data_IF_000995916973
#
_entry.id   IF_000995916973
#
_cell.length_a   1.000
_cell.length_b   1.000
_cell.length_c   1.000
_cell.angle_alpha   90.00
_cell.angle_beta   90.00
_cell.angle_gamma   90.00
#
_symmetry.space_group_name_H-M   'P 1'
#
loop_
_entity.id
_entity.type
_entity.pdbx_description
1 polymer ?
#
# COMPACT_ATOMS: atom_id res chain seq x y z
N UNK A 1 -0.11 9.98 -9.30
CA UNK A 1 0.93 8.47 -8.77
C UNK A 1 2.08 9.53 -7.78
N UNK A 2 2.26 8.85 -6.74
CA UNK A 2 2.64 9.68 -5.88
C UNK A 2 3.09 8.55 -4.55
N UNK A 3 3.67 7.18 -5.24
CA UNK A 3 4.08 6.30 -3.94
C UNK A 3 5.36 7.34 -3.18
N UNK A 4 5.97 8.02 -4.03
CA UNK A 4 7.06 8.10 -3.10
C UNK A 4 7.14 9.18 -1.88
N UNK A 5 5.97 9.94 -1.82
CA UNK A 5 5.30 10.83 -0.57
C UNK A 5 5.31 9.79 0.45
N UNK A 6 5.39 8.65 0.87
CA UNK A 6 5.72 7.80 1.62
C UNK A 6 7.04 7.54 2.53
N UNK A 7 7.37 8.12 1.77
CA UNK A 7 8.99 8.47 2.20
C UNK A 7 9.40 9.73 2.89
N UNK A 8 8.20 10.39 2.73
CA UNK A 8 8.47 11.96 3.49
C UNK A 8 7.44 11.58 5.06
N UNK A 9 6.19 10.97 4.75
CA UNK A 9 5.61 10.62 6.16
C UNK A 9 6.84 9.69 6.90
N UNK A 10 7.16 9.11 6.46
CA UNK A 10 8.41 8.01 7.20
C UNK A 10 9.64 8.89 7.81
N UNK A 11 10.02 10.04 6.98
CA UNK A 11 11.38 10.98 7.20
C UNK A 11 11.05 12.03 8.96
N UNK A 12 9.38 12.07 8.88
CA UNK A 12 9.02 13.27 9.77
C UNK A 12 8.38 12.36 10.69
N UNK A 13 8.27 10.77 10.74
CA UNK A 13 8.11 10.11 11.95
C UNK A 13 6.44 10.02 11.96
N UNK A 14 5.49 10.42 11.09
CA UNK A 14 3.90 10.52 11.16
C UNK A 14 3.74 9.20 11.10
N UNK A 15 2.71 9.35 12.02
CA UNK A 15 1.93 7.34 12.88
C UNK A 15 0.75 7.13 11.93
N UNK A 16 1.00 7.21 10.45
CA UNK A 16 0.26 7.56 9.42
C UNK A 16 -0.69 5.73 8.99
N UNK A 17 -1.49 5.23 9.46
CA UNK A 17 -1.55 3.88 8.70
C UNK A 17 -2.73 3.86 7.33
N UNK A 18 -1.94 3.24 6.18
CA UNK A 18 -2.48 3.29 5.32
C UNK A 18 -2.70 1.94 4.55
N UNK A 19 -4.29 1.91 4.20
CA UNK A 19 -5.11 0.49 3.66
C UNK A 19 -4.83 0.99 1.97
N UNK A 20 -3.81 0.09 1.66
CA UNK A 20 -3.56 0.12 0.38
C UNK A 20 -4.80 -1.61 -0.70
N UNK A 21 -5.98 -1.09 -1.51
CA UNK A 21 -6.75 -1.50 -2.15
C UNK A 21 -6.06 -1.88 -3.43
N UNK A 22 -5.67 -3.27 -3.55
CA UNK A 22 -4.87 -4.13 -4.94
C UNK A 22 -5.75 -4.89 -5.44
N UNK A 23 -6.31 -4.28 -6.42
CA UNK A 23 -7.29 -5.03 -6.95
C UNK A 23 -6.57 -5.33 -8.22
N UNK A 24 -5.48 -5.21 -8.86
CA UNK A 24 -4.67 -5.67 -10.12
C UNK A 24 -4.90 -4.59 -10.90
N UNK A 25 -5.38 -3.65 -11.05
CA UNK A 25 -6.73 -2.49 -12.45
C UNK A 25 -6.77 -1.70 -11.63
N UNK A 26 -7.03 -0.92 -12.78
CA UNK A 26 -8.23 0.80 -12.60
C UNK A 26 -9.56 0.47 -12.69
N UNK A 27 -10.05 -0.89 -11.56
CA UNK A 27 -10.84 -0.98 -11.57
C UNK A 27 -12.59 -0.20 -12.11
N UNK A 28 -11.89 1.34 -11.76
CA UNK A 28 -13.18 2.08 -12.05
C UNK A 28 -13.80 2.28 -13.63
N UNK A 29 -12.49 2.12 -14.50
CA UNK A 29 -12.38 2.77 -16.01
C UNK A 29 -12.57 0.99 -16.32
N UNK A 30 -12.69 0.11 -15.86
CA UNK A 30 -13.21 -1.33 -16.80
C UNK A 30 -14.45 -1.62 -16.26
N UNK A 31 -15.22 -0.88 -15.50
CA UNK A 31 -16.57 -0.88 -15.41
C UNK A 31 -17.67 0.38 -16.45
N UNK A 32 -16.58 1.29 -16.59
CA UNK A 32 -16.91 2.16 -17.88
C UNK A 32 -16.39 2.01 -19.39
N UNK A 33 -15.55 1.57 -19.33
CA UNK A 33 -14.92 1.03 -20.88
C UNK A 33 -13.45 0.51 -20.78
N UNK A 34 -14.18 -1.05 -20.84
CA UNK A 34 -12.82 -1.92 -20.80
C UNK A 34 -11.82 -1.77 -22.10
N UNK A 35 -10.45 -2.12 -21.52
CA UNK A 35 -9.46 -1.93 -22.50
C UNK A 35 -8.34 -2.07 -22.05
N UNK A 36 -6.85 -2.63 -22.83
CA UNK A 36 -5.85 -3.18 -22.23
C UNK A 36 -4.95 -1.71 -21.61
N UNK A 37 -5.06 -0.40 -21.31
CA UNK A 37 -4.30 0.62 -20.39
C UNK A 37 -5.33 0.66 -19.35
N UNK A 38 -6.43 -0.59 -18.59
CA UNK A 38 -7.01 -0.42 -17.62
C UNK A 38 -5.72 -1.47 -16.45
N UNK A 39 -4.93 -2.37 -17.38
CA UNK A 39 -4.27 -3.56 -16.89
C UNK A 39 -3.06 -2.43 -16.19
N UNK A 40 -2.69 -2.21 -15.34
CA UNK A 40 -1.63 -1.87 -14.83
C UNK A 40 -0.76 -3.01 -13.90
N UNK A 41 0.54 -2.45 -14.15
CA UNK A 41 1.70 -3.61 -13.35
C UNK A 41 1.27 -4.10 -11.88
N UNK A 42 1.17 -4.82 -11.32
CA UNK A 42 1.18 -5.19 -10.52
C UNK A 42 2.31 -4.91 -9.29
N UNK A 43 2.66 -4.13 -8.47
CA UNK A 43 3.93 -3.79 -7.67
C UNK A 43 3.82 -4.55 -6.50
N UNK A 44 5.20 -4.87 -5.91
CA UNK A 44 5.42 -5.66 -5.13
C UNK A 44 5.17 -4.53 -3.84
N UNK A 45 3.92 -4.13 -3.08
CA UNK A 45 3.99 -2.58 -2.37
C UNK A 45 4.35 -3.36 -0.88
N UNK A 46 5.04 -4.27 -0.32
CA UNK A 46 5.16 -5.00 0.88
C UNK A 46 6.97 -4.67 0.70
N UNK A 47 7.30 -4.89 -0.70
CA UNK A 47 8.67 -4.92 -0.90
C UNK A 47 9.16 -3.19 -0.95
N UNK A 48 8.21 -2.22 -1.24
CA UNK A 48 7.80 -0.44 -2.16
C UNK A 48 8.20 0.03 -0.52
N UNK A 49 7.91 -0.83 0.65
CA UNK A 49 8.04 -0.29 1.70
C UNK A 49 9.07 -0.92 2.75
N UNK A 50 9.68 -1.62 2.12
CA UNK A 50 10.78 -2.42 3.15
C UNK A 50 12.05 -1.64 2.18
N UNK A 51 11.83 -0.88 0.73
CA UNK A 51 12.89 -0.25 0.01
C UNK A 51 12.90 1.05 0.53
N UNK A 52 11.58 1.52 1.14
CA UNK A 52 11.54 2.91 1.66
C UNK A 52 12.30 2.90 3.21
N UNK A 53 11.70 1.78 3.97
CA UNK A 53 12.33 2.03 5.25
C UNK A 53 14.00 1.60 5.43
N UNK A 54 14.24 1.26 4.89
CA UNK A 54 15.77 1.43 4.04
C UNK A 54 16.93 0.91 5.48
N UNK A 55 16.03 0.43 6.67
CA UNK A 55 16.46 0.35 7.83
C UNK A 55 16.64 1.12 8.95
N UNK A 56 16.13 2.65 8.67
CA UNK A 56 15.97 3.77 9.50
C UNK A 56 14.21 3.65 9.67
N UNK A 57 13.23 3.73 10.70
CA UNK A 57 12.33 4.24 11.13
C UNK A 57 11.63 3.12 11.59
N UNK A 58 10.12 3.57 11.62
CA UNK A 58 9.42 2.62 11.94
C UNK A 58 8.15 2.42 11.30
N UNK A 59 8.66 1.10 10.83
CA UNK A 59 7.38 0.84 9.01
C UNK A 59 7.56 -0.69 9.50
N UNK A 60 6.36 -1.02 9.25
CA UNK A 60 5.22 -2.46 9.12
C UNK A 60 4.28 -2.36 8.18
N UNK A 61 4.83 -3.77 7.20
CA UNK A 61 3.73 -4.20 6.59
C UNK A 61 3.10 -5.83 6.73
N UNK A 62 1.75 -5.48 6.46
CA UNK A 62 1.43 -7.34 6.41
C UNK A 62 0.42 -7.21 5.10
N UNK A 63 0.46 -8.14 4.39
CA UNK A 63 -0.43 -8.41 3.38
C UNK A 63 -1.83 -9.26 3.79
N UNK A 64 -2.57 -8.95 3.90
CA UNK A 64 -3.96 -9.66 4.31
C UNK A 64 -4.99 -9.90 3.28
N UNK A 65 -4.97 -11.68 3.21
CA UNK A 65 -5.77 -12.22 2.23
C UNK A 65 -7.28 -12.36 2.92
N UNK A 66 -7.43 -12.26 4.35
CA UNK A 66 -8.71 -12.71 4.48
C UNK A 66 -9.01 -11.48 6.20
N UNK A 67 -9.88 -10.84 5.96
CA UNK A 67 -10.36 -10.48 7.20
C UNK A 67 -9.45 -9.32 7.84
N UNK A 68 -10.17 -7.85 7.52
CA UNK A 68 -9.26 -6.64 7.68
C UNK A 68 -9.13 -6.64 9.72
N UNK A 69 -9.65 -7.43 10.34
CA UNK A 69 -9.95 -6.94 11.90
C UNK A 69 -8.84 -7.70 12.51
N UNK A 70 -8.16 -7.99 12.07
CA UNK A 70 -6.78 -8.95 13.02
C UNK A 70 -6.11 -7.81 12.89
N UNK A 71 -5.57 -6.89 11.85
CA UNK A 71 -4.40 -6.17 12.01
C UNK A 71 -4.45 -4.76 12.70
N UNK A 72 -5.91 -4.24 12.56
CA UNK A 72 -6.05 -3.24 13.70
C UNK A 72 -5.71 -3.59 15.36
N UNK A 73 -5.77 -5.04 15.47
CA UNK A 73 -5.46 -5.01 16.89
C UNK A 73 -4.07 -5.16 17.45
N UNK A 74 -3.25 -5.43 15.59
CA UNK A 74 -1.78 -5.89 16.25
C UNK A 74 -1.00 -4.19 16.62
N UNK A 75 -1.74 -3.49 15.65
CA UNK A 75 -1.23 -2.16 15.62
C UNK A 75 -1.10 -1.22 16.94
N UNK A 76 -1.86 -1.33 17.73
CA UNK A 76 -2.12 -0.86 18.98
C UNK A 76 -2.03 -1.50 20.45
N UNK A 77 -1.16 -2.32 20.26
CA UNK A 77 -0.60 -2.98 21.44
C UNK A 77 1.13 -3.02 21.58
#
# INVERSE_FOLDING_TARGET
VTAQDVSTMLRYGQKTIIFLINNGGYTIEVEIHDGPYNVIKNWNYTGLVDAIHNGEGNCWTTKVIKILYILLKTSFC
#
